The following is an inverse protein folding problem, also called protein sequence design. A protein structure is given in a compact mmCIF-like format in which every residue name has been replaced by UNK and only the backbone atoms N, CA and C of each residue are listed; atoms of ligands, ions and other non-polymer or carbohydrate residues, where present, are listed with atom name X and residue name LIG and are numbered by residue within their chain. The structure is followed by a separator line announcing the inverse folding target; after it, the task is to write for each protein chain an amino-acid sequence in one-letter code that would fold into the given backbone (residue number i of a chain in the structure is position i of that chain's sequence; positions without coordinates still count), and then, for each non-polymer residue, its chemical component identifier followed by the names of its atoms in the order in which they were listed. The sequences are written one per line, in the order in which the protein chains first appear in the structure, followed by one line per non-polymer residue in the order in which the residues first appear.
data_IF_255771662026
#
_entry.id   IF_255771662026
#
_cell.length_a   1.000
_cell.length_b   1.000
_cell.length_c   1.000
_cell.angle_alpha   90.00
_cell.angle_beta   90.00
_cell.angle_gamma   90.00
#
_symmetry.space_group_name_H-M   'P 1'
#
loop_
_entity.id
_entity.type
_entity.pdbx_description
1 polymer ?
#
# COMPACT_ATOMS: atom_id res chain seq x y z
N UNK A 1 -37.20 -67.77 -2.94
CA UNK A 1 -36.29 -67.35 -2.18
C UNK A 1 -37.03 -65.77 -1.50
N UNK A 2 -37.33 -66.34 -0.33
CA UNK A 2 -38.40 -65.36 0.41
C UNK A 2 -37.90 -63.43 1.18
N UNK A 3 -38.43 -62.92 0.31
CA UNK A 3 -39.65 -62.15 1.41
C UNK A 3 -39.22 -61.78 2.40
N UNK A 4 -39.95 -60.52 2.37
CA UNK A 4 -40.46 -59.75 4.01
C UNK A 4 -39.20 -59.36 4.73
N UNK A 5 -38.83 -57.60 5.27
CA UNK A 5 -39.64 -56.62 5.08
C UNK A 5 -39.63 -56.32 6.96
N UNK A 6 -40.09 -55.56 7.73
CA UNK A 6 -40.21 -54.81 9.18
C UNK A 6 -38.86 -54.84 10.07
N UNK A 7 -38.87 -54.57 11.20
CA UNK A 7 -40.20 -53.11 12.01
C UNK A 7 -39.95 -51.95 12.43
N UNK A 8 -40.59 -51.14 12.77
CA UNK A 8 -40.76 -50.29 13.85
C UNK A 8 -41.66 -50.60 14.86
N UNK A 9 -40.70 -50.47 16.40
CA UNK A 9 -41.26 -50.47 17.75
C UNK A 9 -40.17 -50.23 18.82
N UNK A 10 -40.26 -49.12 19.80
CA UNK A 10 -41.60 -48.79 20.69
C UNK A 10 -41.88 -49.83 21.64
N UNK A 11 -41.35 -49.34 22.67
CA UNK A 11 -41.84 -49.37 24.50
C UNK A 11 -40.39 -49.28 25.24
N UNK A 12 -40.28 -48.57 26.58
CA UNK A 12 -41.78 -48.20 27.25
C UNK A 12 -40.68 -47.94 28.82
N UNK A 13 -41.13 -46.94 29.31
CA UNK A 13 -41.55 -46.26 30.95
C UNK A 13 -40.59 -47.25 32.14
N UNK A 14 -39.88 -46.12 32.86
CA UNK A 14 -39.81 -46.28 34.10
C UNK A 14 -40.15 -45.12 35.13
N UNK A 15 -41.05 -44.94 35.91
CA UNK A 15 -42.01 -44.24 36.70
C UNK A 15 -41.27 -44.49 38.21
N UNK A 16 -40.84 -42.93 38.96
CA UNK A 16 -41.38 -42.66 40.08
C UNK A 16 -40.49 -41.71 40.79
N UNK A 17 -40.93 -40.59 41.54
CA UNK A 17 -41.55 -39.94 42.39
C UNK A 17 -40.67 -39.15 43.51
N UNK A 18 -40.69 -38.29 43.85
CA UNK A 18 -40.70 -37.89 44.93
C UNK A 18 -39.53 -37.96 45.70
N UNK A 19 -38.37 -36.71 46.62
CA UNK A 19 -39.16 -35.61 47.90
C UNK A 19 -39.07 -34.49 47.62
N UNK A 20 -39.24 -33.81 48.06
CA UNK A 20 -38.87 -31.88 48.11
C UNK A 20 -37.43 -31.89 49.32
N UNK A 21 -36.61 -31.38 49.17
CA UNK A 21 -35.69 -30.14 49.74
C UNK A 21 -35.26 -29.00 49.57
N UNK A 22 -36.11 -27.96 50.40
CA UNK A 22 -35.63 -26.74 50.27
C UNK A 22 -34.20 -26.28 51.24
N UNK A 23 -33.52 -26.11 50.59
CA UNK A 23 -31.50 -25.05 51.14
C UNK A 23 -32.03 -24.04 49.51
N UNK A 24 -32.68 -22.94 51.09
CA UNK A 24 -31.86 -21.89 50.57
C UNK A 24 -30.70 -21.67 50.81
N UNK A 25 -30.10 -21.23 49.78
CA UNK A 25 -28.73 -20.74 49.45
C UNK A 25 -28.71 -19.56 49.35
N UNK A 26 -28.26 -18.21 49.89
CA UNK A 26 -27.78 -16.97 50.14
C UNK A 26 -27.34 -16.31 48.63
N UNK A 27 -28.43 -15.43 48.28
CA UNK A 27 -27.78 -14.30 47.15
C UNK A 27 -26.31 -13.83 47.17
N UNK A 28 -25.36 -13.90 46.91
CA UNK A 28 -23.75 -13.74 47.17
C UNK A 28 -23.72 -12.86 46.03
N UNK A 29 -23.79 -11.61 46.13
CA UNK A 29 -23.65 -10.29 45.75
C UNK A 29 -22.59 -10.75 44.33
N UNK A 30 -23.00 -10.85 43.13
CA UNK A 30 -22.54 -10.72 41.78
C UNK A 30 -22.66 -9.62 41.55
N UNK A 31 -22.08 -8.75 42.26
CA UNK A 31 -22.08 -7.40 41.16
C UNK A 31 -21.50 -7.61 39.75
N UNK A 32 -22.97 -7.58 39.31
CA UNK A 32 -22.81 -7.87 37.51
C UNK A 32 -21.24 -6.88 37.29
N UNK A 33 -20.30 -7.27 36.85
CA UNK A 33 -19.63 -6.90 36.58
C UNK A 33 -19.67 -6.19 35.27
N UNK A 34 -19.85 -5.14 34.95
CA UNK A 34 -19.84 -4.84 33.56
C UNK A 34 -19.00 -5.01 33.06
N UNK A 35 -18.14 -5.68 32.12
CA UNK A 35 -16.97 -5.80 31.78
C UNK A 35 -17.22 -4.95 30.21
N UNK A 36 -16.33 -3.42 30.49
CA UNK A 36 -16.31 -2.75 29.03
C UNK A 36 -15.99 -3.65 28.08
N UNK A 37 -16.07 -4.03 27.09
CA UNK A 37 -16.11 -4.91 25.75
C UNK A 37 -15.11 -4.08 24.75
N UNK A 38 -14.19 -2.94 25.11
CA UNK A 38 -13.08 -2.57 24.80
C UNK A 38 -11.73 -1.95 25.61
N UNK A 39 -10.96 -3.24 26.42
CA UNK A 39 -10.04 -2.75 27.00
C UNK A 39 -9.06 -1.93 26.93
N UNK A 40 -8.63 -2.26 25.38
CA UNK A 40 -7.24 -1.79 24.84
C UNK A 40 -7.24 -0.75 23.76
N UNK A 41 -8.60 0.18 23.87
CA UNK A 41 -7.99 1.56 22.82
C UNK A 41 -7.69 2.44 23.71
N UNK A 42 -6.07 3.20 23.04
CA UNK A 42 -5.50 3.45 23.95
C UNK A 42 -6.23 5.53 24.40
N UNK A 43 -6.16 5.67 25.15
CA UNK A 43 -6.41 6.88 26.02
C UNK A 43 -6.73 7.98 25.19
N UNK A 44 -5.51 8.07 24.27
CA UNK A 44 -5.32 9.26 22.96
C UNK A 44 -5.02 8.40 21.73
N UNK A 45 -5.72 9.19 20.86
CA UNK A 45 -6.11 8.54 18.96
C UNK A 45 -7.05 7.47 18.99
N UNK A 46 -6.93 7.14 17.42
CA UNK A 46 -8.10 6.04 16.87
C UNK A 46 -7.50 4.82 17.77
N UNK A 47 -6.35 4.53 18.02
CA UNK A 47 -5.73 2.98 17.59
C UNK A 47 -4.36 3.40 18.42
N UNK A 48 -3.33 1.79 18.82
CA UNK A 48 -2.42 1.98 19.14
C UNK A 48 -1.72 2.11 17.71
N UNK A 49 -0.39 2.54 17.09
CA UNK A 49 0.50 2.40 16.56
C UNK A 49 0.75 0.96 15.82
N UNK A 50 0.11 0.47 14.74
CA UNK A 50 0.55 -0.43 13.74
C UNK A 50 2.11 -0.87 13.87
N UNK A 51 2.68 -0.05 14.46
CA UNK A 51 4.49 -0.66 13.77
C UNK A 51 4.71 -2.05 14.71
N UNK A 52 4.12 -2.62 15.56
CA UNK A 52 4.53 -3.47 16.25
C UNK A 52 4.01 -4.71 15.67
N UNK A 53 2.65 -4.84 15.00
CA UNK A 53 1.89 -5.45 14.29
C UNK A 53 2.66 -6.21 12.83
N UNK A 54 3.41 -5.27 12.72
CA UNK A 54 4.76 -5.82 11.46
C UNK A 54 5.46 -6.55 11.87
N UNK A 55 6.25 -7.17 11.16
CA UNK A 55 7.24 -7.89 11.22
C UNK A 55 8.36 -7.28 10.34
N UNK A 56 10.06 -7.68 10.95
CA UNK A 56 10.85 -6.37 10.10
C UNK A 56 10.88 -6.58 8.64
N UNK A 57 10.46 -7.87 7.78
CA UNK A 57 10.41 -7.63 6.07
C UNK A 57 9.06 -7.14 5.84
N UNK A 58 8.19 -6.55 6.48
CA UNK A 58 6.95 -6.03 6.91
C UNK A 58 7.24 -4.40 6.74
N UNK A 59 8.74 -3.99 7.03
CA UNK A 59 8.54 -2.08 7.59
C UNK A 59 10.02 -1.94 6.55
N UNK A 60 10.10 -0.67 6.68
CA UNK A 60 10.74 -0.06 5.19
C UNK A 60 12.41 -0.56 5.72
N UNK A 61 13.37 -0.16 4.77
CA UNK A 61 14.63 -0.69 4.98
C UNK A 61 15.61 0.15 6.46
N UNK A 62 16.61 -0.40 6.43
CA UNK A 62 17.62 0.53 7.62
C UNK A 62 18.39 0.93 7.22
N UNK A 63 18.81 2.16 7.59
CA UNK A 63 18.03 2.65 9.13
C UNK A 63 16.90 3.12 8.42
N UNK A 64 16.27 3.09 9.27
CA UNK A 64 15.12 4.63 9.34
C UNK A 64 15.13 5.28 9.64
N UNK A 65 14.28 6.53 9.20
CA UNK A 65 14.79 8.10 8.80
C UNK A 65 14.03 8.51 10.60
N UNK A 66 15.08 9.05 10.72
CA UNK A 66 14.81 10.22 12.26
C UNK A 66 13.35 10.19 12.53
N UNK A 67 12.62 11.25 11.63
CA UNK A 67 11.59 11.80 11.51
C UNK A 67 10.07 10.28 11.92
N UNK A 68 10.54 9.23 11.78
CA UNK A 68 9.69 7.51 11.88
C UNK A 68 9.60 7.39 13.43
N UNK A 69 8.68 7.73 13.73
CA UNK A 69 8.46 7.03 15.31
C UNK A 69 7.98 6.16 15.14
N UNK A 70 8.77 4.64 16.28
CA UNK A 70 9.02 3.31 15.64
C UNK A 70 8.30 2.78 17.68
N UNK A 71 8.49 3.60 18.74
CA UNK A 71 8.24 3.49 19.87
C UNK A 71 6.83 2.82 19.89
N UNK A 72 6.86 1.95 21.20
CA UNK A 72 5.62 0.86 21.02
C UNK A 72 4.58 1.65 21.78
N UNK A 73 4.42 2.91 22.53
CA UNK A 73 3.91 3.99 23.09
C UNK A 73 2.98 4.74 21.94
N UNK A 74 3.60 4.55 21.02
CA UNK A 74 2.84 5.14 19.61
C UNK A 74 1.24 4.92 19.48
N UNK A 75 0.34 6.17 19.08
CA UNK A 75 -0.82 5.60 18.79
C UNK A 75 -0.76 6.26 17.21
N UNK A 76 -1.86 6.13 16.88
CA UNK A 76 -1.96 6.62 15.22
C UNK A 76 -3.68 7.09 15.06
N UNK A 77 -4.05 8.38 14.45
CA UNK A 77 -4.30 9.03 14.54
C UNK A 77 -5.36 9.58 12.99
N UNK A 78 -6.19 9.35 12.66
CA UNK A 78 -6.40 9.66 11.52
C UNK A 78 -7.11 10.80 11.32
N UNK A 79 -6.47 11.56 10.61
CA UNK A 79 -6.52 13.03 10.16
C UNK A 79 -7.54 13.50 9.12
N UNK A 80 -8.03 12.15 7.87
CA UNK A 80 -8.76 12.28 6.88
C UNK A 80 -8.28 12.23 5.51
N UNK A 81 -9.23 12.19 4.64
CA UNK A 81 -9.33 11.13 3.61
C UNK A 81 -8.26 12.04 2.25
N UNK A 82 -6.69 11.77 2.27
CA UNK A 82 -5.99 12.71 0.59
C UNK A 82 -6.75 12.84 -0.56
N UNK A 83 -6.81 11.73 -0.70
CA UNK A 83 -7.47 10.85 -2.29
C UNK A 83 -8.03 9.33 -1.74
N UNK A 84 -9.44 9.27 -2.52
CA UNK A 84 -9.89 8.11 -3.22
C UNK A 84 -9.80 7.95 -4.59
N UNK A 85 -9.32 6.81 -4.84
CA UNK A 85 -9.53 5.79 -6.00
C UNK A 85 -10.28 4.96 -6.15
N UNK A 86 -10.69 3.97 -7.35
CA UNK A 86 -11.01 3.14 -7.57
C UNK A 86 -10.65 1.50 -7.14
N UNK A 87 -9.23 1.71 -6.74
CA UNK A 87 -8.18 0.86 -6.46
C UNK A 87 -7.80 0.77 -5.01
N UNK A 88 -7.42 2.16 -4.57
CA UNK A 88 -6.99 2.02 -2.99
C UNK A 88 -7.58 4.12 -2.71
N UNK A 89 -8.10 3.72 -1.40
CA UNK A 89 -7.91 4.95 -0.83
C UNK A 89 -6.96 5.52 -0.27
N UNK A 90 -6.67 7.02 -0.20
CA UNK A 90 -5.26 7.50 0.69
C UNK A 90 -5.68 8.41 1.71
N UNK A 91 -5.47 7.86 2.80
CA UNK A 91 -5.42 8.81 4.48
C UNK A 91 -4.25 9.43 4.77
N UNK A 92 -4.45 10.68 5.28
CA UNK A 92 -4.06 10.89 6.26
C UNK A 92 -3.59 10.56 7.44
N UNK A 93 -2.57 10.06 8.17
CA UNK A 93 -2.47 9.58 9.49
C UNK A 93 -1.15 10.33 10.62
N UNK A 94 -1.49 10.81 11.66
CA UNK A 94 -0.68 11.12 12.64
C UNK A 94 -0.10 10.08 13.71
N UNK A 95 0.88 9.80 13.38
CA UNK A 95 1.48 8.82 14.11
C UNK A 95 1.98 9.56 15.75
N UNK A 96 2.04 9.48 17.12
CA UNK A 96 2.77 10.53 17.72
C UNK A 96 2.87 9.74 18.81
N UNK A 97 3.66 9.64 19.68
CA UNK A 97 3.47 9.35 21.74
C UNK A 97 3.05 10.91 21.94
N UNK A 98 1.79 9.92 23.13
CA UNK A 98 0.76 11.06 23.57
C UNK A 98 1.86 11.78 25.24
N UNK A 99 1.23 12.99 25.34
CA UNK A 99 2.46 13.88 26.30
C UNK A 99 3.70 13.97 25.73
N UNK A 100 4.14 14.14 24.27
CA UNK A 100 5.23 14.63 24.11
C UNK A 100 5.11 15.49 22.83
N UNK A 101 6.21 16.18 22.05
CA UNK A 101 6.11 16.35 20.40
C UNK A 101 6.44 15.36 19.27
N UNK A 102 6.94 14.37 20.01
CA UNK A 102 7.22 13.15 19.22
C UNK A 102 5.77 12.74 17.85
N UNK A 103 6.29 13.15 17.19
CA UNK A 103 5.21 12.88 15.88
C UNK A 103 5.68 12.59 14.94
N UNK A 104 4.93 12.27 13.67
CA UNK A 104 5.14 12.32 11.77
C UNK A 104 3.97 11.80 11.76
N UNK A 105 3.93 13.01 10.05
CA UNK A 105 2.50 12.38 9.23
C UNK A 105 2.93 11.38 8.44
N UNK A 106 2.36 10.17 8.14
CA UNK A 106 1.99 9.53 7.41
C UNK A 106 1.22 9.29 6.34
N UNK A 107 1.21 9.06 4.86
CA UNK A 107 0.10 8.44 3.92
C UNK A 107 -0.61 7.23 4.21
N UNK A 108 -1.70 6.98 4.55
CA UNK A 108 -1.74 5.44 4.63
C UNK A 108 -2.54 4.96 3.62
N UNK A 109 -2.08 3.91 2.46
CA UNK A 109 -3.36 3.69 1.19
C UNK A 109 -3.42 2.45 1.68
N UNK A 110 -4.74 2.28 1.60
CA UNK A 110 -5.80 0.85 1.47
C UNK A 110 -6.68 0.79 0.55
N UNK A 111 -5.99 -0.55 0.20
CA UNK A 111 -6.12 -1.60 -1.58
C UNK A 111 -7.50 -1.81 -1.25
N UNK A 112 -8.43 -1.63 -1.92
CA UNK A 112 -10.09 -2.32 -1.57
C UNK A 112 -10.15 -3.80 -2.25
N UNK A 113 -10.72 -4.57 -2.22
CA UNK A 113 -11.41 -5.80 -2.33
C UNK A 113 -12.99 -5.95 -3.48
N UNK A 114 -12.45 -5.56 -4.63
CA UNK A 114 -13.10 -5.27 -5.08
C UNK A 114 -13.84 -6.28 -6.47
N UNK A 115 -14.95 -6.37 -6.76
CA UNK A 115 -14.91 -7.64 -8.04
C UNK A 115 -14.54 -6.61 -9.29
N UNK A 116 -13.82 -6.94 -10.07
CA UNK A 116 -13.19 -7.34 -11.31
C UNK A 116 -14.17 -6.76 -12.05
N UNK A 117 -14.61 -5.43 -12.05
CA UNK A 117 -14.77 -4.42 -13.63
C UNK A 117 -14.83 -3.35 -13.18
N UNK A 118 -13.45 -3.49 -13.26
CA UNK A 118 -12.99 -2.15 -14.70
C UNK A 118 -11.34 -2.29 -15.18
N UNK A 119 -11.04 -3.34 -15.28
CA UNK A 119 -9.53 -3.65 -15.86
C UNK A 119 -9.77 -4.08 -17.45
N UNK A 120 -11.12 -3.23 -18.15
CA UNK A 120 -10.82 -3.33 -19.18
C UNK A 120 -10.13 -2.36 -20.38
N UNK A 121 -8.95 -1.73 -19.68
CA UNK A 121 -7.70 -1.43 -20.41
C UNK A 121 -6.28 -1.98 -20.18
N UNK A 122 -5.88 -3.35 -19.08
CA UNK A 122 -4.84 -3.51 -18.53
C UNK A 122 -4.57 -5.14 -19.06
N UNK A 123 -4.69 -5.38 -20.03
CA UNK A 123 -4.60 -6.80 -20.58
C UNK A 123 -3.22 -6.73 -20.79
N UNK A 124 -2.25 -5.54 -21.02
CA UNK A 124 -1.19 -5.05 -21.60
C UNK A 124 -0.08 -4.91 -20.18
N UNK A 125 -0.38 -4.73 -18.91
CA UNK A 125 0.09 -4.35 -17.67
C UNK A 125 0.28 -5.59 -17.41
N UNK A 126 -0.49 -6.54 -17.17
CA UNK A 126 0.00 -7.93 -16.51
C UNK A 126 0.43 -8.85 -16.97
N UNK A 127 0.31 -9.03 -18.55
CA UNK A 127 0.97 -9.58 -19.39
C UNK A 127 2.48 -10.53 -18.62
N UNK A 128 3.26 -9.52 -18.25
CA UNK A 128 4.43 -9.90 -17.45
C UNK A 128 4.20 -10.89 -16.16
N UNK A 129 2.98 -10.46 -15.14
CA UNK A 129 2.62 -10.88 -14.51
C UNK A 129 2.21 -12.31 -13.90
N UNK A 130 1.07 -12.74 -15.29
CA UNK A 130 0.87 -13.99 -15.17
C UNK A 130 1.50 -15.49 -14.79
N UNK A 131 2.94 -15.01 -15.12
CA UNK A 131 3.23 -16.57 -14.78
C UNK A 131 3.25 -16.83 -13.17
N UNK A 132 3.74 -16.30 -12.25
CA UNK A 132 3.09 -16.00 -10.85
C UNK A 132 1.51 -16.22 -10.39
N UNK A 133 1.16 -15.74 -11.21
CA UNK A 133 -0.79 -15.54 -10.85
C UNK A 133 -1.08 -17.29 -10.67
N UNK A 134 -0.28 -17.52 -11.45
CA UNK A 134 -0.82 -19.23 -12.18
C UNK A 134 -1.46 -19.95 -10.64
N UNK A 135 -0.58 -19.72 -9.55
CA UNK A 135 -1.24 -20.20 -8.21
C UNK A 135 -2.09 -19.48 -7.39
N UNK A 136 -2.10 -18.14 -7.44
CA UNK A 136 -3.26 -17.60 -6.58
C UNK A 136 -4.66 -17.56 -7.79
N UNK A 137 -4.50 -17.66 -8.95
CA UNK A 137 -5.74 -17.98 -9.97
C UNK A 137 -6.20 -19.44 -9.76
N UNK A 138 -5.53 -20.30 -9.18
CA UNK A 138 -6.19 -21.60 -8.83
C UNK A 138 -7.07 -21.00 -7.33
N UNK A 139 -6.59 -20.50 -6.20
CA UNK A 139 -7.49 -19.98 -5.18
C UNK A 139 -8.55 -19.07 -5.77
N UNK A 140 -8.64 -18.21 -6.92
CA UNK A 140 -9.41 -17.54 -6.84
C UNK A 140 -11.08 -17.90 -7.62
N UNK A 141 -10.99 -19.38 -8.10
CA UNK A 141 -11.73 -19.72 -8.64
C UNK A 141 -13.36 -19.99 -7.99
N UNK A 142 -12.72 -19.53 -6.46
CA UNK A 142 -13.63 -19.65 -5.72
C UNK A 142 -14.67 -18.13 -5.39
N UNK A 143 -14.61 -16.86 -5.65
CA UNK A 143 -14.92 -15.51 -5.43
C UNK A 143 -15.03 -15.15 -4.55
N UNK A 144 -14.62 -15.95 -3.38
CA UNK A 144 -15.35 -15.22 -2.02
C UNK A 144 -14.55 -14.71 -1.78
N UNK A 145 -15.18 -13.40 -0.43
CA UNK A 145 -14.45 -12.33 0.07
C UNK A 145 -12.90 -12.58 0.49
N UNK A 146 -12.43 -13.42 0.91
CA UNK A 146 -11.13 -13.70 1.15
C UNK A 146 -10.57 -13.55 -0.25
N UNK A 147 -10.74 -14.48 -1.01
CA UNK A 147 -9.84 -14.17 -2.17
C UNK A 147 -10.10 -12.55 -2.75
N UNK A 148 -10.66 -12.36 -2.51
CA UNK A 148 -10.75 -10.58 -3.27
C UNK A 148 -9.67 -9.94 -2.47
N UNK A 149 -9.88 -10.05 -0.74
CA UNK A 149 -8.85 -9.51 -0.04
C UNK A 149 -7.71 -9.94 -0.27
N UNK A 150 -7.46 -11.45 -0.43
CA UNK A 150 -5.72 -11.57 -1.03
C UNK A 150 -5.25 -11.13 -1.91
N UNK A 151 -6.44 -10.79 -3.26
CA UNK A 151 -5.62 -10.19 -4.53
C UNK A 151 -5.38 -8.52 -4.23
N UNK A 152 -6.09 -7.52 -3.33
CA UNK A 152 -5.77 -6.77 -2.69
C UNK A 152 -4.39 -6.55 -1.55
N UNK A 153 -4.29 -7.80 -0.76
CA UNK A 153 -2.98 -7.80 -0.11
C UNK A 153 -1.88 -7.98 -1.45
N UNK A 154 -2.04 -8.36 -2.27
CA UNK A 154 -0.91 -8.53 -2.97
C UNK A 154 -0.74 -7.34 -4.21
N UNK A 155 -1.81 -6.71 -4.53
CA UNK A 155 -1.36 -5.01 -4.73
C UNK A 155 -0.45 -4.75 -4.01
N UNK A 156 -1.07 -4.58 -2.32
CA UNK A 156 -0.19 -3.88 -1.22
C UNK A 156 0.99 -4.21 -1.25
N UNK A 157 1.68 -5.61 -1.36
CA UNK A 157 2.52 -6.50 -1.13
C UNK A 157 3.41 -5.78 -2.69
N UNK A 158 2.67 -5.99 -3.60
CA UNK A 158 3.63 -5.17 -4.70
C UNK A 158 4.44 -3.83 -5.13
N UNK A 159 3.65 -2.64 -4.37
CA UNK A 159 3.51 -1.50 -4.34
C UNK A 159 4.85 -1.08 -2.87
N UNK A 160 4.40 -1.98 -2.09
CA UNK A 160 5.52 -2.03 -0.87
C UNK A 160 7.10 -2.49 -1.44
N UNK A 161 6.96 -3.75 -1.87
CA UNK A 161 8.26 -3.86 -2.47
C UNK A 161 8.81 -3.42 -3.71
N UNK A 162 8.25 -3.10 -4.19
CA UNK A 162 9.05 -1.81 -5.01
C UNK A 162 9.26 -0.46 -4.48
N UNK A 163 8.17 -0.22 -3.55
CA UNK A 163 9.11 1.11 -3.05
C UNK A 163 10.36 0.75 -2.55
N UNK A 164 10.19 -0.51 -1.75
CA UNK A 164 11.55 -1.05 -0.48
C UNK A 164 12.73 -1.31 -1.56
N UNK A 165 12.45 -1.84 -3.00
CA UNK A 165 13.50 -1.87 -3.90
C UNK A 165 14.20 -0.54 -4.18
N UNK A 166 13.31 0.42 -4.64
CA UNK A 166 13.80 1.80 -5.15
C UNK A 166 14.74 2.37 -4.24
N UNK A 167 14.05 2.36 -2.77
CA UNK A 167 14.86 3.14 -1.83
C UNK A 167 16.32 2.37 -1.86
N UNK A 168 16.63 1.08 -2.07
CA UNK A 168 17.71 0.33 -1.43
C UNK A 168 18.81 0.51 -3.27
N UNK A 169 17.79 0.53 -4.05
CA UNK A 169 18.92 1.32 -5.32
C UNK A 169 19.17 2.51 -4.85
N UNK A 170 18.37 3.16 -4.54
CA UNK A 170 18.49 5.30 -4.46
C UNK A 170 19.69 5.17 -3.52
N UNK A 171 19.95 4.26 -2.65
CA UNK A 171 20.79 4.60 -1.52
C UNK A 171 22.38 3.51 -2.22
N UNK A 172 22.00 2.94 -2.74
CA UNK A 172 23.72 2.33 -3.68
C UNK A 172 24.22 3.20 -4.36
N UNK A 173 23.35 3.92 -5.17
CA UNK A 173 23.88 5.18 -6.31
C UNK A 173 23.96 5.97 -5.76
N UNK A 174 23.93 6.24 -4.13
CA UNK A 174 23.97 7.29 -3.88
C UNK A 174 23.41 8.56 -3.61
N UNK A 175 22.51 8.68 -4.74
CA UNK A 175 20.88 9.05 -5.07
C UNK A 175 20.17 9.46 -4.03
N UNK A 176 19.60 11.05 -3.80
CA UNK A 176 18.58 11.57 -3.45
C UNK A 176 17.41 10.42 -3.24
N UNK A 177 16.93 10.20 -2.29
CA UNK A 177 15.41 9.72 -2.26
C UNK A 177 14.16 10.39 -3.09
N UNK A 178 13.66 9.79 -4.52
CA UNK A 178 12.78 10.48 -5.03
C UNK A 178 11.15 9.52 -5.39
N UNK A 179 10.75 8.90 -4.41
CA UNK A 179 9.87 8.01 -3.92
C UNK A 179 9.43 8.26 -2.26
N UNK A 180 7.98 8.38 -1.62
CA UNK A 180 7.94 8.19 -0.08
C UNK A 180 8.66 6.76 0.21
N UNK A 181 9.25 7.29 1.46
CA UNK A 181 9.80 6.27 2.24
C UNK A 181 8.55 5.17 2.58
N UNK A 182 8.67 3.77 2.42
CA UNK A 182 7.64 2.81 2.59
C UNK A 182 7.80 2.65 3.82
N UNK A 183 7.33 2.90 4.88
CA UNK A 183 7.15 2.97 6.40
C UNK A 183 6.87 1.67 6.50
N UNK A 184 5.59 1.16 6.43
CA UNK A 184 5.12 -0.77 7.01
C UNK A 184 4.53 -1.07 6.21
N UNK A 185 3.91 -2.44 5.52
CA UNK A 185 2.76 -3.36 5.14
C UNK A 185 1.82 -3.96 6.68
N UNK A 186 0.65 -4.01 6.36
CA UNK A 186 0.04 -4.85 6.85
C UNK A 186 -1.76 -5.03 6.27
N UNK A 187 -1.32 -6.11 5.39
CA UNK A 187 -2.24 -6.57 5.17
C UNK A 187 -2.95 -6.02 3.96
N UNK A 188 -3.90 -4.84 3.46
CA UNK A 188 -4.27 -4.31 2.59
C UNK A 188 -3.55 -2.91 2.48
N UNK A 189 -2.91 -2.36 3.35
CA UNK A 189 -2.63 -1.19 4.04
C UNK A 189 -1.24 -0.94 3.75
N UNK A 190 -0.79 0.04 3.28
CA UNK A 190 1.19 0.52 3.03
C UNK A 190 0.99 1.84 3.80
N UNK A 191 1.54 2.05 4.71
CA UNK A 191 1.93 3.69 5.64
C UNK A 191 2.97 3.79 4.80
N UNK A 192 3.20 5.11 4.52
CA UNK A 192 4.41 5.79 3.29
C UNK A 192 4.84 6.72 3.94
N UNK A 193 5.68 7.44 4.11
CA UNK A 193 5.93 8.69 3.98
C UNK A 193 4.59 9.74 3.34
N UNK A 194 4.17 10.64 4.25
CA UNK A 194 3.28 11.64 4.20
C UNK A 194 4.49 13.42 3.23
N UNK A 195 4.50 13.54 2.57
CA UNK A 195 4.87 14.54 1.48
C UNK A 195 3.91 15.69 1.11
N UNK A 196 4.48 16.69 1.96
CA UNK A 196 3.78 17.89 2.56
C UNK A 196 3.91 18.22 3.71
N UNK A 197 3.15 19.60 4.12
CA UNK A 197 3.62 20.71 4.81
C UNK A 197 3.31 19.71 6.66
N UNK A 198 3.72 19.80 7.55
CA UNK A 198 3.69 19.24 8.94
C UNK A 198 2.31 20.02 9.42
N UNK A 199 1.40 20.63 9.00
CA UNK A 199 0.11 20.79 9.26
C UNK A 199 -1.06 20.09 8.68
N UNK A 200 -0.29 18.84 7.72
CA UNK A 200 -0.91 18.28 6.80
C UNK A 200 -1.43 18.34 5.56
N UNK A 201 -1.52 19.24 4.72
CA UNK A 201 -1.32 19.95 3.82
C UNK A 201 -0.36 19.49 2.63
N UNK A 202 -1.32 18.75 1.87
CA UNK A 202 0.17 17.62 0.86
C UNK A 202 0.45 18.57 -0.03
N UNK A 203 1.98 18.36 -0.18
CA UNK A 203 2.88 18.83 -1.56
C UNK A 203 1.44 18.94 -2.67
N UNK A 204 2.21 19.92 -3.77
CA UNK A 204 1.31 20.07 -4.78
C UNK A 204 1.95 19.31 -5.82
N UNK A 205 1.35 18.62 -6.99
CA UNK A 205 1.86 18.10 -7.81
C UNK A 205 2.41 19.09 -8.93
N UNK A 206 3.68 18.46 -9.92
CA UNK A 206 4.14 18.69 -10.61
C UNK A 206 3.53 19.96 -11.51
N UNK A 207 2.26 19.12 -12.13
CA UNK A 207 1.49 19.82 -13.03
C UNK A 207 0.86 21.37 -12.60
N UNK A 208 1.08 21.30 -10.68
CA UNK A 208 0.29 22.54 -10.65
C UNK A 208 1.64 23.89 -9.85
N UNK A 209 3.16 23.04 -10.18
CA UNK A 209 4.09 24.00 -9.49
C UNK A 209 4.41 24.75 -11.16
N UNK A 210 4.79 26.21 -10.35
CA UNK A 210 5.43 27.66 -11.23
C UNK A 210 6.49 27.44 -10.99
N UNK A 211 7.53 26.82 -11.54
CA UNK A 211 9.16 26.82 -11.45
C UNK A 211 9.52 27.92 -12.43
N UNK A 212 10.95 28.86 -12.25
CA UNK A 212 11.41 29.12 -13.29
C UNK A 212 12.27 28.08 -13.91
N UNK A 213 13.49 28.30 -14.80
CA UNK A 213 13.73 27.93 -15.90
C UNK A 213 15.43 27.06 -15.11
N UNK A 214 15.73 27.85 -13.84
CA UNK A 214 16.60 26.80 -12.89
C UNK A 214 15.97 25.68 -12.34
N UNK A 215 14.70 25.89 -11.25
CA UNK A 215 13.98 25.42 -10.89
C UNK A 215 13.58 24.09 -11.70
N UNK A 216 12.97 24.28 -12.81
CA UNK A 216 12.80 23.74 -14.15
C UNK A 216 13.51 22.34 -14.30
N UNK A 217 15.09 23.07 -14.59
CA UNK A 217 16.17 22.39 -15.19
C UNK A 217 16.63 21.34 -13.58
N UNK A 218 16.93 21.74 -12.62
CA UNK A 218 16.51 21.05 -11.54
C UNK A 218 15.69 20.01 -11.05
N UNK A 219 14.40 20.21 -11.24
CA UNK A 219 13.18 18.89 -11.59
C UNK A 219 13.73 17.99 -12.17
N UNK A 220 14.27 18.39 -13.27
CA UNK A 220 14.21 17.50 -14.72
C UNK A 220 15.35 16.95 -14.31
N UNK A 221 16.65 17.14 -13.79
CA UNK A 221 17.83 16.20 -13.48
C UNK A 221 17.17 15.20 -12.53
N UNK A 222 16.57 16.04 -11.44
CA UNK A 222 16.35 14.67 -10.31
C UNK A 222 15.52 13.54 -11.12
N UNK A 223 14.03 13.95 -12.02
CA UNK A 223 13.56 13.34 -12.36
C UNK A 223 14.46 11.87 -13.31
N UNK A 224 15.35 12.33 -13.90
CA UNK A 224 16.41 11.39 -14.61
C UNK A 224 16.94 10.90 -13.83
N UNK A 225 17.28 11.22 -12.77
CA UNK A 225 17.85 10.16 -11.75
C UNK A 225 17.04 9.37 -10.97
N UNK A 226 15.65 9.48 -10.40
CA UNK A 226 14.25 8.64 -10.90
C UNK A 226 14.39 7.88 -11.47
N UNK A 227 13.79 8.57 -12.74
CA UNK A 227 13.96 7.18 -13.99
C UNK A 227 15.34 6.15 -14.18
N UNK A 228 16.35 6.81 -13.86
CA UNK A 228 17.76 5.75 -14.30
C UNK A 228 17.27 4.49 -13.11
N UNK A 229 16.87 4.80 -11.54
CA UNK A 229 16.65 4.20 -10.47
C UNK A 229 15.30 2.87 -10.65
N UNK A 230 13.84 3.48 -11.56
CA UNK A 230 13.21 2.71 -11.86
C UNK A 230 13.89 1.99 -12.58
N UNK A 231 14.74 2.05 -13.77
CA UNK A 231 15.07 1.35 -14.81
C UNK A 231 16.45 0.17 -14.42
N UNK A 232 16.76 0.85 -13.34
CA UNK A 232 18.35 -0.31 -12.71
C UNK A 232 17.26 -1.30 -12.11
N UNK A 233 16.20 -1.03 -11.35
CA UNK A 233 14.90 -1.51 -10.83
C UNK A 233 14.58 -2.91 -11.88
N UNK A 234 14.20 -2.74 -12.87
CA UNK A 234 13.55 -2.99 -14.34
C UNK A 234 12.25 -3.15 -14.52
N UNK A 235 11.77 -1.46 -13.66
CA UNK A 235 10.29 -1.08 -13.30
C UNK A 235 10.20 -0.03 -15.04
N UNK A 236 9.05 0.25 -15.24
CA UNK A 236 8.54 1.23 -15.54
C UNK A 236 7.20 1.62 -14.64
N UNK A 237 7.17 3.02 -14.84
CA UNK A 237 6.22 3.26 -13.93
C UNK A 237 4.91 2.80 -14.47
N UNK A 238 4.38 2.91 -15.46
CA UNK A 238 3.24 2.57 -16.39
C UNK A 238 2.11 3.63 -16.21
N UNK A 239 2.76 4.87 -15.97
CA UNK A 239 1.37 5.79 -15.78
C UNK A 239 1.94 6.92 -15.43
N UNK A 240 3.26 7.24 -15.83
CA UNK A 240 4.23 8.21 -14.79
C UNK A 240 3.37 9.76 -15.99
N UNK A 241 3.26 10.85 -15.06
CA UNK A 241 2.61 11.67 -15.58
C UNK A 241 3.14 13.15 -14.71
N UNK A 242 2.90 14.27 -14.61
CA UNK A 242 3.37 15.09 -13.88
C UNK A 242 1.65 15.41 -12.31
N UNK A 243 1.25 14.75 -13.21
CA UNK A 243 -0.42 14.24 -11.99
C UNK A 243 0.22 13.36 -10.79
N UNK A 244 1.14 13.08 -11.14
CA UNK A 244 1.94 11.26 -10.27
C UNK A 244 3.35 11.89 -9.56
N UNK A 245 3.45 12.89 -9.90
CA UNK A 245 4.79 13.48 -9.15
C UNK A 245 4.60 14.79 -8.25
N UNK A 246 4.88 14.49 -6.99
CA UNK A 246 4.79 15.70 -5.91
C UNK A 246 5.98 16.47 -6.06
N UNK A 247 6.16 17.83 -5.79
CA UNK A 247 7.24 18.65 -5.69
C UNK A 247 7.07 19.15 -4.04
N UNK A 248 7.74 18.59 -3.45
CA UNK A 248 8.01 19.50 -1.80
C UNK A 248 9.06 20.13 -1.67
N UNK A 249 9.69 21.21 -1.24
CA UNK A 249 10.64 21.89 -0.61
C UNK A 249 11.78 21.96 -1.94
N UNK A 250 11.46 21.95 -3.17
CA UNK A 250 12.79 21.76 -3.92
C UNK A 250 12.78 20.18 -4.54
N UNK A 251 12.44 19.30 -3.62
CA UNK A 251 12.14 17.42 -4.09
C UNK A 251 11.84 17.18 -4.65
N UNK A 252 11.87 15.84 -5.46
CA UNK A 252 10.89 15.84 -6.59
C UNK A 252 10.34 14.20 -5.77
N UNK A 253 8.81 14.10 -5.73
CA UNK A 253 9.13 12.42 -5.60
C UNK A 253 7.62 11.67 -6.21
N UNK A 254 7.65 11.23 -6.94
CA UNK A 254 7.17 9.96 -8.06
C UNK A 254 6.19 9.10 -6.93
N UNK A 255 4.85 9.42 -7.25
CA UNK A 255 4.06 8.15 -6.04
C UNK A 255 3.34 7.86 -6.96
N UNK A 256 2.56 6.90 -6.76
CA UNK A 256 1.21 5.95 -7.16
C UNK A 256 1.94 4.76 -8.03
N UNK A 257 2.63 3.71 -7.39
CA UNK A 257 3.11 2.68 -8.30
C UNK A 257 2.36 1.47 -7.99
N UNK A 258 1.24 1.28 -8.80
CA UNK A 258 0.83 -0.36 -8.59
C UNK A 258 0.66 -0.68 -9.97
N UNK A 259 1.12 0.27 -10.71
CA UNK A 259 0.75 -0.18 -12.35
C UNK A 259 2.43 0.13 -12.49
N UNK A 260 3.51 -0.30 -11.72
CA UNK A 260 4.95 -1.05 -11.99
C UNK A 260 4.83 -1.91 -13.16
N UNK A 261 5.35 -1.73 -14.57
CA UNK A 261 5.77 -3.00 -15.46
C UNK A 261 7.07 -3.17 -14.99
N UNK A 262 7.42 -4.25 -15.00
CA UNK A 262 8.63 -5.14 -15.54
C UNK A 262 9.17 -5.23 -16.94
N UNK A 263 10.09 -3.55 -17.15
CA UNK A 263 10.27 -3.88 -18.42
C UNK A 263 11.14 -5.13 -19.21
N UNK A 264 11.64 -6.20 -18.55
CA UNK A 264 12.14 -6.99 -18.92
C UNK A 264 11.33 -8.30 -19.40
N UNK A 265 10.44 -8.59 -18.65
CA UNK A 265 9.17 -9.30 -18.43
C UNK A 265 8.14 -9.34 -19.20
N UNK A 266 7.84 -8.02 -19.27
CA UNK A 266 6.56 -7.57 -20.43
C UNK A 266 7.03 -7.46 -21.63
N UNK A 267 6.20 -8.53 -22.52
CA UNK A 267 6.23 -8.00 -24.09
C UNK A 267 6.25 -6.17 -24.28
N UNK A 268 5.54 -5.42 -23.66
CA UNK A 268 5.11 -3.94 -23.91
C UNK A 268 6.17 -3.34 -22.82
N UNK A 269 6.49 -3.89 -22.16
CA UNK A 269 7.38 -3.13 -21.32
C UNK A 269 8.32 -1.75 -21.45
N UNK A 270 9.28 -2.24 -22.70
CA UNK A 270 10.11 -1.13 -23.27
C UNK A 270 8.83 0.11 -23.76
N UNK A 271 8.17 -0.29 -24.08
CA UNK A 271 7.18 1.09 -24.77
C UNK A 271 6.64 1.57 -23.26
N UNK A 272 6.30 1.11 -22.73
CA UNK A 272 5.48 1.92 -21.01
C UNK A 272 6.58 2.68 -20.76
N UNK A 273 7.95 2.23 -20.69
CA UNK A 273 9.35 2.94 -20.50
C UNK A 273 9.27 4.16 -21.34
N UNK A 274 9.04 4.33 -22.59
CA UNK A 274 9.21 5.34 -23.77
C UNK A 274 8.27 5.87 -23.25
N UNK A 275 7.08 5.60 -23.01
CA UNK A 275 5.52 6.56 -22.65
C UNK A 275 6.09 7.02 -21.29
N UNK A 276 5.97 7.09 -20.56
CA UNK A 276 6.21 7.84 -18.96
C UNK A 276 7.63 8.49 -19.32
N UNK A 277 8.97 8.51 -20.36
CA UNK A 277 9.40 9.30 -20.92
C UNK A 277 9.00 10.51 -21.50
N UNK A 278 8.09 9.99 -22.62
CA UNK A 278 7.69 10.96 -23.46
C UNK A 278 6.64 12.08 -22.59
N UNK A 279 5.80 11.38 -21.47
CA UNK A 279 4.34 11.72 -21.15
C UNK A 279 5.66 13.77 -20.03
N UNK A 280 6.58 12.80 -19.45
CA UNK A 280 7.43 13.89 -18.86
C UNK A 280 7.92 14.89 -19.57
N UNK A 281 8.67 14.60 -19.96
CA UNK A 281 9.90 15.12 -21.53
C UNK A 281 9.01 16.03 -22.47
N UNK A 282 7.75 15.74 -22.59
CA UNK A 282 6.83 16.47 -23.32
C UNK A 282 6.25 18.07 -22.53
N UNK A 283 6.12 17.87 -20.85
CA UNK A 283 5.78 18.31 -20.00
C UNK A 283 6.61 19.78 -19.94
N UNK A 284 7.95 19.18 -19.60
CA UNK A 284 9.02 20.13 -19.10
C UNK A 284 9.35 20.99 -20.47
N UNK A 285 8.96 20.63 -22.00
CA UNK A 285 9.39 21.11 -22.73
C UNK A 285 8.55 22.50 -22.65
N UNK A 286 7.15 22.13 -23.04
CA UNK A 286 5.76 22.95 -22.65
C UNK A 286 5.99 24.04 -21.91
N UNK A 287 6.86 23.81 -20.55
CA UNK A 287 7.34 24.52 -19.78
C UNK A 287 8.01 25.57 -19.87
N UNK A 288 8.80 25.37 -21.12
CA UNK A 288 10.06 26.64 -21.55
C UNK A 288 11.87 25.28 -21.17
N UNK A 289 11.40 24.35 -21.36
CA UNK A 289 13.00 23.44 -20.80
C UNK A 289 13.22 22.96 -22.30
N UNK A 290 14.29 23.43 -23.13
CA UNK A 290 14.91 23.10 -24.46
C UNK A 290 15.69 22.24 -24.13
N UNK A 291 15.87 21.38 -25.59
CA UNK A 291 16.84 20.73 -25.17
C UNK A 291 17.33 19.02 -24.87
N UNK A 292 16.06 18.71 -24.11
CA UNK A 292 15.34 17.22 -23.95
C UNK A 292 15.53 16.30 -25.22
N UNK A 293 16.65 15.33 -25.41
CA UNK A 293 16.78 14.35 -26.31
C UNK A 293 15.94 12.87 -25.60
N UNK A 294 14.39 13.09 -25.98
CA UNK A 294 13.51 12.02 -25.12
C UNK A 294 14.34 10.83 -25.91
N UNK A 295 14.50 10.27 -27.11
CA UNK A 295 15.28 9.14 -28.01
C UNK A 295 16.55 8.52 -27.01
N UNK A 296 17.15 9.73 -26.84
CA UNK A 296 18.61 9.04 -26.41
C UNK A 296 18.34 8.71 -25.10
N UNK A 297 17.37 9.71 -23.99
CA UNK A 297 17.28 8.78 -22.58
C UNK A 297 16.44 7.96 -22.35
N UNK A 298 15.52 7.49 -23.03
CA UNK A 298 14.95 6.36 -23.38
C UNK A 298 16.03 5.06 -23.51
N UNK A 299 16.62 5.38 -24.77
CA UNK A 299 17.87 4.33 -24.95
C UNK A 299 18.70 3.95 -23.99
N UNK A 300 19.52 4.94 -22.78
CA UNK A 300 19.73 4.84 -21.72
C UNK A 300 18.94 4.07 -20.79
N UNK A 301 17.84 4.31 -20.34
CA UNK A 301 16.64 3.95 -19.83
C UNK A 301 16.57 2.22 -19.78
N UNK A 302 16.45 2.08 -20.89
CA UNK A 302 16.96 0.32 -21.65
C UNK A 302 18.22 -0.02 -21.14
N UNK A 303 19.24 0.71 -21.84
CA UNK A 303 19.97 -0.50 -21.10
C UNK A 303 20.44 -0.58 -19.81
N UNK A 304 19.96 0.66 -19.08
CA UNK A 304 19.81 0.19 -17.55
C UNK A 304 19.54 -0.50 -17.00
N UNK A 305 17.88 -0.76 -17.56
CA UNK A 305 16.69 -1.85 -17.55
C UNK A 305 17.63 -3.14 -18.14
N UNK A 306 18.56 -3.38 -18.59
CA UNK A 306 19.20 -4.91 -18.81
C UNK A 306 19.08 -5.22 -20.19
N UNK A 307 18.15 -4.28 -20.91
CA UNK A 307 17.40 -4.73 -22.39
C UNK A 307 17.67 -4.17 -23.30
N UNK A 308 18.80 -5.23 -24.06
CA UNK A 308 19.33 -4.51 -25.18
C UNK A 308 18.43 -4.60 -26.96
#
# INVERSE_FOLDING_TARGET
MREHDFPRAGRGNRRNRFDDDELTFEKSYAEEIEWDETPDKPEFGDRWSTWDLSTPTERGPAPHPDWLVTELAAVDVERGVLKTGKEADVFLLHRHIPGTQRGCLLAAKRYRSHDHRMFHRDAGYLEGRRVRESRVNRAMASRSSFGKEAIAGTWAAAEFGALVRLWEIAEQLNVAPFTPYPVQILGTEVLQEFIGAPDGTAAPRLAQVRADDAELADLWQQLVLGLTVLARAGYAHGDLSPYNILVHEGRLVIIDLPQIVDVVANPQGKRFLARDVHNVASWFTARGLTGLDEQALTAELLAEAGVR
#
